data_IF_187694592428
#
_entry.id   IF_187694592428
#
_cell.length_a   1.000
_cell.length_b   1.000
_cell.length_c   1.000
_cell.angle_alpha   90.00
_cell.angle_beta   90.00
_cell.angle_gamma   90.00
#
_symmetry.space_group_name_H-M   'P 1'
#
loop_
_entity.id
_entity.type
_entity.pdbx_description
1 polymer ?
#
# COMPACT_ATOMS: atom_id res chain seq x y z
N UNK A 1 -33.97 14.36 -12.39
CA UNK A 1 -33.96 13.41 -11.32
C UNK A 1 -32.71 12.49 -11.24
N UNK A 2 -31.30 13.35 -12.21
CA UNK A 2 -30.53 12.29 -12.25
C UNK A 2 -29.17 11.97 -11.56
N UNK A 3 -29.55 10.93 -10.79
CA UNK A 3 -27.26 10.46 -10.42
C UNK A 3 -27.49 9.66 -9.33
N UNK A 4 -28.06 9.38 -8.73
CA UNK A 4 -27.53 8.74 -7.34
C UNK A 4 -26.48 7.67 -7.44
N UNK A 5 -26.72 6.79 -8.70
CA UNK A 5 -25.81 5.66 -9.54
C UNK A 5 -24.36 6.40 -9.69
N UNK A 6 -24.35 7.09 -10.30
CA UNK A 6 -22.90 7.57 -11.22
C UNK A 6 -22.26 8.27 -9.71
N UNK A 7 -22.84 9.12 -9.00
CA UNK A 7 -22.22 9.57 -7.66
C UNK A 7 -21.66 8.63 -6.68
N UNK A 8 -22.29 7.38 -6.39
CA UNK A 8 -22.20 6.38 -5.95
C UNK A 8 -21.00 5.58 -6.46
N UNK A 9 -20.83 5.26 -8.34
CA UNK A 9 -19.52 4.73 -8.76
C UNK A 9 -18.71 5.83 -8.83
N UNK A 10 -18.34 7.01 -8.75
CA UNK A 10 -17.51 8.32 -8.37
C UNK A 10 -17.00 8.17 -7.35
N UNK A 11 -17.96 7.86 -6.11
CA UNK A 11 -17.13 7.95 -4.91
C UNK A 11 -16.57 6.47 -4.31
N UNK A 12 -16.89 5.27 -5.25
CA UNK A 12 -16.26 4.34 -4.75
C UNK A 12 -15.22 4.11 -6.03
N UNK A 13 -14.90 4.96 -6.99
CA UNK A 13 -13.63 4.98 -7.92
C UNK A 13 -12.68 5.82 -7.36
N UNK A 14 -12.87 7.17 -6.67
CA UNK A 14 -12.46 7.93 -5.34
C UNK A 14 -11.93 7.33 -4.19
N UNK A 15 -12.87 6.12 -3.75
CA UNK A 15 -12.25 4.98 -2.61
C UNK A 15 -11.07 4.32 -3.49
N UNK A 16 -11.39 3.56 -4.27
CA UNK A 16 -10.42 2.84 -5.03
C UNK A 16 -9.38 3.61 -5.24
N UNK A 17 -9.61 4.64 -6.06
CA UNK A 17 -7.68 5.34 -6.01
C UNK A 17 -7.52 5.23 -5.32
N UNK A 18 -7.98 5.84 -3.87
CA UNK A 18 -7.34 6.59 -2.77
C UNK A 18 -6.71 5.23 -1.82
N UNK A 19 -7.21 4.01 -2.24
CA UNK A 19 -6.88 2.93 -1.55
C UNK A 19 -5.66 2.10 -2.56
N UNK A 20 -5.49 2.27 -3.80
CA UNK A 20 -4.49 2.29 -5.02
C UNK A 20 -3.21 2.94 -5.00
N UNK A 21 -3.70 4.27 -4.68
CA UNK A 21 -2.20 5.48 -4.97
C UNK A 21 -1.51 6.01 -3.49
N UNK A 22 -1.52 4.61 -2.67
CA UNK A 22 -1.00 4.52 -1.28
C UNK A 22 0.72 4.49 -1.80
N UNK A 23 1.31 6.26 -1.47
CA UNK A 23 3.24 5.97 -2.61
C UNK A 23 3.51 4.78 -1.31
N UNK A 24 4.50 3.74 -2.16
CA UNK A 24 5.46 2.62 -1.35
C UNK A 24 6.46 3.17 -0.58
N UNK A 25 6.62 4.53 0.07
CA UNK A 25 7.75 5.37 0.83
C UNK A 25 7.11 6.19 2.00
N UNK A 26 6.84 5.33 2.73
CA UNK A 26 7.35 5.87 4.12
C UNK A 26 7.64 5.39 4.90
N UNK A 27 8.68 5.74 5.62
CA UNK A 27 9.21 4.46 6.46
C UNK A 27 8.80 4.55 7.92
N UNK A 28 9.29 3.76 8.55
CA UNK A 28 8.71 3.21 10.06
C UNK A 28 8.36 4.67 11.21
N UNK A 29 8.86 5.75 10.90
CA UNK A 29 8.06 6.81 11.46
C UNK A 29 6.36 6.80 11.62
N UNK A 30 6.04 6.79 9.98
CA UNK A 30 4.54 7.20 9.45
C UNK A 30 3.41 6.39 10.04
N UNK A 31 4.29 5.02 10.57
CA UNK A 31 3.22 4.02 11.13
C UNK A 31 2.76 4.43 12.83
N UNK A 32 4.34 5.05 13.39
CA UNK A 32 3.81 5.48 14.72
C UNK A 32 2.75 6.95 14.84
N UNK A 33 3.20 7.71 13.47
CA UNK A 33 1.85 9.00 13.24
C UNK A 33 0.71 8.18 12.93
N UNK A 34 0.14 7.73 11.85
CA UNK A 34 -0.82 7.17 11.73
C UNK A 34 -1.24 6.34 12.66
N UNK A 35 -1.08 5.59 13.39
CA UNK A 35 -0.92 4.59 14.71
C UNK A 35 -1.86 5.99 15.81
N UNK A 36 -0.76 6.97 16.01
CA UNK A 36 -1.98 8.00 16.86
C UNK A 36 -2.44 8.24 16.35
N UNK A 37 -3.11 8.84 14.94
CA UNK A 37 -4.25 9.38 14.62
C UNK A 37 -5.38 8.70 14.32
N UNK A 38 -5.57 7.27 14.34
CA UNK A 38 -6.25 6.08 14.62
C UNK A 38 -6.69 6.14 16.21
N UNK A 39 -5.98 6.61 16.94
CA UNK A 39 -6.43 6.38 18.32
C UNK A 39 -7.14 7.39 18.86
N UNK A 40 -6.57 8.88 17.82
CA UNK A 40 -7.42 10.05 18.04
C UNK A 40 -8.97 10.26 17.78
N UNK A 41 -8.60 9.28 16.55
CA UNK A 41 -9.90 9.21 15.78
C UNK A 41 -11.56 8.38 16.40
N UNK A 42 -10.92 7.53 16.99
CA UNK A 42 -11.54 6.40 18.09
C UNK A 42 -11.88 7.45 19.31
N UNK A 43 -11.04 7.96 20.21
CA UNK A 43 -11.34 9.06 20.93
C UNK A 43 -12.45 10.02 20.54
N UNK A 44 -12.65 10.46 19.51
CA UNK A 44 -13.39 11.18 18.89
C UNK A 44 -14.82 10.87 18.74
N UNK A 45 -14.62 9.66 17.97
CA UNK A 45 -15.68 9.18 17.40
C UNK A 45 -16.48 8.05 19.09
N UNK A 46 -15.51 7.79 19.90
CA UNK A 46 -16.28 7.54 20.94
C UNK A 46 -17.11 9.04 22.04
N UNK A 47 -16.49 10.11 21.62
CA UNK A 47 -17.00 10.90 22.08
C UNK A 47 -18.36 11.32 21.61
N UNK A 48 -18.50 11.16 20.13
CA UNK A 48 -19.49 11.38 19.54
C UNK A 48 -20.59 10.70 20.14
N UNK A 49 -20.26 9.27 20.03
CA UNK A 49 -21.60 7.56 20.38
C UNK A 49 -21.93 8.65 21.97
N UNK A 50 -21.04 8.93 23.08
CA UNK A 50 -21.78 9.59 24.04
C UNK A 50 -22.86 10.78 24.15
N UNK A 51 -22.21 12.26 22.99
CA UNK A 51 -22.99 12.59 22.72
C UNK A 51 -24.27 12.34 21.99
N UNK A 52 -24.22 11.63 21.23
CA UNK A 52 -25.78 10.45 20.65
C UNK A 52 -26.59 9.60 21.46
N UNK A 53 -25.74 9.60 22.84
CA UNK A 53 -26.58 8.88 23.62
C UNK A 53 -27.43 9.83 24.39
N UNK A 54 -26.42 11.27 24.68
CA UNK A 54 -27.38 12.27 25.35
C UNK A 54 -28.57 12.77 24.34
N UNK A 55 -28.52 12.50 23.28
CA UNK A 55 -29.22 13.15 22.38
C UNK A 55 -30.86 12.46 22.84
N UNK A 56 -30.18 11.34 22.87
CA UNK A 56 -31.76 10.06 22.76
C UNK A 56 -32.16 10.96 23.89
N UNK A 57 -31.56 10.55 25.19
CA UNK A 57 -32.10 11.05 26.69
C UNK A 57 -32.91 12.49 26.52
N UNK A 58 -32.21 13.47 26.16
CA UNK A 58 -32.96 14.86 25.77
C UNK A 58 -34.52 14.37 25.31
N UNK A 59 -34.67 13.19 23.98
CA UNK A 59 -35.61 13.07 23.69
C UNK A 59 -36.75 12.08 24.05
N UNK A 60 -36.41 11.63 25.12
CA UNK A 60 -36.72 10.92 26.13
C UNK A 60 -37.40 11.58 27.10
N UNK A 61 -36.67 12.94 27.57
CA UNK A 61 -37.61 13.34 28.31
C UNK A 61 -38.42 14.73 27.33
N UNK A 62 -38.43 14.97 26.23
CA UNK A 62 -39.66 15.67 25.60
C UNK A 62 -40.19 14.96 25.03
N UNK A 63 -40.14 13.52 24.88
CA UNK A 63 -41.45 12.77 24.50
C UNK A 63 -42.70 12.87 24.80
N UNK A 64 -43.21 12.75 26.64
CA UNK A 64 -44.09 12.96 27.73
C UNK A 64 -44.32 14.67 27.48
N UNK A 65 -43.91 15.48 27.27
CA UNK A 65 -44.51 16.77 27.15
C UNK A 65 -45.24 16.95 25.78
N UNK A 66 -44.79 16.53 25.05
CA UNK A 66 -45.44 16.93 23.59
C UNK A 66 -47.01 16.30 23.47
N UNK A 67 -48.13 16.99 23.26
CA UNK A 67 -49.38 16.89 22.88
C UNK A 67 -50.41 16.60 21.68
N UNK A 68 -48.96 17.28 20.56
CA UNK A 68 -49.48 16.51 19.31
C UNK A 68 -49.01 15.42 18.45
N UNK A 69 -50.05 14.61 18.54
CA UNK A 69 -50.03 13.32 18.02
C UNK A 69 -48.78 12.86 16.70
N UNK A 70 -48.86 14.04 15.76
CA UNK A 70 -48.32 13.82 14.87
C UNK A 70 -46.40 14.36 15.05
N UNK A 71 -46.38 15.35 16.06
CA UNK A 71 -45.11 15.68 16.46
C UNK A 71 -44.36 14.43 16.68
N UNK A 72 -45.49 13.35 18.02
CA UNK A 72 -44.95 12.53 18.88
C UNK A 72 -44.54 11.71 18.19
N UNK A 73 -45.15 11.18 17.54
CA UNK A 73 -44.53 9.97 16.31
C UNK A 73 -43.87 10.09 15.58
N UNK A 74 -43.69 11.16 15.10
CA UNK A 74 -42.07 11.77 14.43
C UNK A 74 -40.48 11.74 15.41
N UNK A 75 -41.14 11.95 16.75
CA UNK A 75 -40.11 12.37 17.50
C UNK A 75 -40.04 10.72 18.57
N UNK A 76 -40.68 10.07 17.88
CA UNK A 76 -41.16 8.66 18.81
C UNK A 76 -40.19 7.70 17.30
N UNK A 77 -40.38 7.68 16.26
CA UNK A 77 -39.60 7.43 15.22
C UNK A 77 -38.01 7.42 15.22
N UNK A 78 -37.88 8.77 15.77
CA UNK A 78 -36.04 9.51 15.86
C UNK A 78 -35.57 9.18 16.88
N UNK A 79 -36.42 8.69 17.96
CA UNK A 79 -35.70 7.99 19.40
C UNK A 79 -35.40 6.70 19.09
N UNK A 80 -36.43 5.90 18.26
CA UNK A 80 -36.21 4.63 17.84
C UNK A 80 -35.48 4.23 16.63
N UNK A 81 -34.98 5.25 15.99
CA UNK A 81 -34.01 4.33 15.26
C UNK A 81 -32.55 5.06 16.06
N UNK A 82 -32.46 6.04 16.76
CA UNK A 82 -31.50 6.59 17.64
C UNK A 82 -31.13 5.21 18.14
N UNK A 83 -32.20 4.85 19.33
CA UNK A 83 -31.95 3.69 19.96
C UNK A 83 -31.36 2.47 19.63
N UNK A 84 -32.18 2.16 17.89
CA UNK A 84 -31.48 0.96 17.66
C UNK A 84 -29.50 1.21 17.19
N UNK A 85 -29.30 2.24 16.25
CA UNK A 85 -28.28 2.65 16.49
C UNK A 85 -27.19 2.45 17.61
N UNK A 86 -27.58 2.83 18.28
CA UNK A 86 -27.10 2.97 19.72
C UNK A 86 -27.24 1.77 20.67
N UNK A 87 -28.02 0.86 20.86
CA UNK A 87 -28.30 -0.39 21.37
C UNK A 87 -27.79 -1.60 20.70
N UNK A 88 -27.59 -1.76 19.23
CA UNK A 88 -27.31 -2.67 18.38
C UNK A 88 -26.40 -2.53 17.21
N UNK A 89 -26.01 -1.54 16.67
CA UNK A 89 -25.21 -1.26 15.12
C UNK A 89 -23.87 -0.75 15.98
N UNK A 90 -23.58 0.22 16.98
CA UNK A 90 -22.80 0.82 17.51
C UNK A 90 -22.02 -0.27 18.13
N UNK A 91 -22.19 -1.11 18.66
CA UNK A 91 -21.67 -2.85 19.83
C UNK A 91 -20.97 -3.08 19.18
N UNK A 92 -21.51 -3.51 17.86
CA UNK A 92 -21.04 -4.65 16.90
C UNK A 92 -19.92 -3.68 15.86
N UNK A 93 -19.71 -2.73 15.42
CA UNK A 93 -18.82 -2.17 15.06
C UNK A 93 -17.71 -1.49 15.95
N UNK A 94 -17.87 -1.30 17.44
CA UNK A 94 -16.73 -1.15 18.07
C UNK A 94 -16.39 -2.81 18.77
N UNK A 95 -17.14 -3.74 18.60
CA UNK A 95 -16.15 -5.20 18.61
C UNK A 95 -15.57 -5.58 17.23
N UNK A 96 -15.62 -4.94 16.01
CA UNK A 96 -14.98 -5.09 15.32
C UNK A 96 -13.44 -4.05 15.29
N UNK A 97 -13.90 -3.10 15.45
CA UNK A 97 -12.69 -1.89 15.59
C UNK A 97 -11.58 -2.56 16.04
N UNK A 98 -11.10 -3.31 17.26
CA UNK A 98 -9.79 -4.00 17.79
C UNK A 98 -9.36 -5.04 16.70
N UNK A 99 -10.29 -5.70 16.24
CA UNK A 99 -9.92 -6.76 14.62
C UNK A 99 -9.34 -5.98 13.74
N UNK A 100 -9.89 -4.99 13.44
CA UNK A 100 -9.94 -3.69 12.10
C UNK A 100 -8.69 -3.04 12.13
N UNK A 101 -8.12 -2.89 13.63
CA UNK A 101 -7.10 -1.59 14.17
C UNK A 101 -5.71 -2.76 13.97
N UNK A 102 -5.95 -4.13 14.72
CA UNK A 102 -4.91 -5.15 14.46
C UNK A 102 -4.95 -5.23 13.16
N UNK A 103 -6.17 -5.54 12.08
CA UNK A 103 -5.70 -5.48 11.03
C UNK A 103 -4.90 -4.72 10.29
N UNK A 104 -4.51 -3.40 10.40
CA UNK A 104 -4.65 -2.54 9.88
C UNK A 104 -3.22 -1.97 10.57
N UNK A 105 -3.05 -1.49 11.52
CA UNK A 105 -1.78 -1.71 12.68
C UNK A 105 -0.65 -3.16 12.68
N UNK A 106 -0.71 -4.03 12.61
CA UNK A 106 -0.20 -5.30 12.41
C UNK A 106 0.79 -5.25 11.13
N UNK A 107 1.78 -4.81 11.06
CA UNK A 107 2.64 -5.42 9.67
C UNK A 107 3.35 -7.08 10.06
N UNK A 108 2.75 -7.60 11.16
CA UNK A 108 3.09 -8.76 11.58
C UNK A 108 1.85 -9.83 10.93
N UNK A 109 0.86 -9.81 10.39
CA UNK A 109 -0.20 -10.70 10.54
C UNK A 109 0.28 -12.11 9.35
N UNK A 110 0.17 -13.28 9.97
CA UNK A 110 0.70 -14.20 8.94
C UNK A 110 -0.47 -14.71 8.36
N UNK A 111 -1.63 -14.37 8.05
CA UNK A 111 -2.49 -14.59 7.44
C UNK A 111 -3.15 -13.53 6.35
N UNK A 112 -2.37 -12.39 6.51
CA UNK A 112 -2.48 -11.33 4.98
C UNK A 112 -0.92 -11.10 4.10
N UNK A 113 -0.75 -12.77 3.98
CA UNK A 113 0.08 -12.81 2.45
C UNK A 113 0.05 -12.90 1.65
N UNK A 114 -1.76 -12.67 1.29
CA UNK A 114 -2.62 -12.31 -0.03
C UNK A 114 -2.82 -11.07 -0.05
N UNK A 115 -2.64 -10.41 0.39
CA UNK A 115 -2.35 -8.81 -0.16
C UNK A 115 -0.85 -8.26 -0.27
N UNK A 116 0.16 -8.58 -0.09
CA UNK A 116 1.65 -8.92 -0.54
C UNK A 116 1.34 -9.15 -1.72
N UNK A 117 1.22 -7.70 -2.33
CA UNK A 117 0.83 -7.51 -3.86
C UNK A 117 2.46 -8.35 -4.70
N UNK A 118 3.29 -9.12 -5.28
CA UNK A 118 4.22 -9.20 -5.13
C UNK A 118 5.29 -8.66 -5.94
N UNK A 119 5.48 -7.23 -5.94
CA UNK A 119 5.79 -6.63 -7.16
C UNK A 119 6.22 -5.62 -6.27
N UNK A 120 6.43 -5.31 -5.08
CA UNK A 120 7.30 -4.67 -4.29
C UNK A 120 8.35 -5.31 -3.82
N UNK A 121 9.57 -5.00 -3.77
CA UNK A 121 10.81 -5.26 -3.01
C UNK A 121 10.66 -4.79 -1.92
N UNK A 122 9.51 -5.17 -0.39
CA UNK A 122 9.65 -4.83 0.42
C UNK A 122 10.99 -4.43 1.31
N UNK A 123 11.32 -3.59 1.55
CA UNK A 123 12.98 -2.95 1.80
C UNK A 123 13.88 -4.03 0.72
N UNK A 124 14.42 -3.17 -0.31
CA UNK A 124 15.26 -3.88 -0.58
C UNK A 124 16.60 -3.56 0.07
N UNK A 125 16.56 -4.17 0.96
CA UNK A 125 18.02 -4.34 1.60
C UNK A 125 19.55 -3.83 0.89
N UNK A 126 19.79 -2.59 1.85
CA UNK A 126 20.73 -1.95 0.99
C UNK A 126 21.78 -3.54 -0.07
N UNK A 127 21.95 -4.20 0.59
CA UNK A 127 22.49 -5.88 -0.04
C UNK A 127 21.56 -6.10 -1.40
N UNK A 128 20.20 -6.04 -1.11
CA UNK A 128 19.44 -6.44 -2.46
C UNK A 128 19.75 -5.48 -3.00
N UNK A 129 19.40 -4.34 -3.33
CA UNK A 129 19.36 -3.05 -3.87
C UNK A 129 20.86 -2.96 -5.01
N UNK A 130 21.74 -3.06 -4.43
CA UNK A 130 22.94 -3.23 -4.81
C UNK A 130 23.51 -4.69 -5.52
N UNK A 131 22.63 -5.69 -5.01
CA UNK A 131 23.05 -7.17 -5.89
C UNK A 131 22.49 -6.70 -7.37
N UNK A 132 21.16 -6.18 -7.49
CA UNK A 132 20.43 -5.96 -8.65
C UNK A 132 21.17 -4.76 -9.31
N UNK A 133 21.57 -3.88 -8.84
CA UNK A 133 22.04 -2.70 -9.75
C UNK A 133 23.73 -3.15 -10.23
N UNK A 134 24.58 -3.83 -9.47
CA UNK A 134 25.78 -4.16 -9.88
C UNK A 134 25.90 -5.36 -10.72
N UNK A 135 24.96 -6.53 -10.43
CA UNK A 135 24.69 -7.97 -11.32
C UNK A 135 24.27 -6.84 -13.00
N UNK A 136 22.83 -6.42 -12.80
CA UNK A 136 22.35 -5.73 -13.77
C UNK A 136 22.51 -5.00 -14.20
N UNK A 137 24.06 -4.40 -14.11
CA UNK A 137 24.77 -3.06 -14.94
C UNK A 137 25.90 -4.25 -15.61
N UNK A 138 26.02 -5.23 -15.21
CA UNK A 138 26.89 -6.48 -15.63
C UNK A 138 26.37 -6.92 -16.18
N UNK A 139 24.98 -7.90 -16.20
CA UNK A 139 24.60 -8.67 -17.40
C UNK A 139 23.83 -7.48 -18.32
N UNK A 140 24.20 -5.97 -18.57
CA UNK A 140 24.10 -5.24 -19.87
C UNK A 140 25.03 -5.30 -20.44
N UNK A 141 26.59 -5.12 -19.81
CA UNK A 141 27.74 -5.28 -20.74
C UNK A 141 27.89 -6.69 -20.81
N UNK A 142 27.58 -7.53 -20.82
CA UNK A 142 27.67 -9.15 -21.47
C UNK A 142 26.82 -9.27 -22.35
N UNK A 143 25.79 -8.05 -22.43
CA UNK A 143 24.99 -7.83 -23.82
C UNK A 143 25.20 -7.43 -24.98
N UNK A 144 25.83 -6.59 -24.36
CA UNK A 144 26.36 -5.19 -25.69
C UNK A 144 27.93 -6.54 -25.78
N UNK A 145 28.67 -6.82 -25.15
CA UNK A 145 29.77 -7.93 -25.64
C UNK A 145 29.21 -8.69 -26.94
N UNK A 146 27.95 -9.69 -26.21
CA UNK A 146 27.64 -10.46 -26.83
C UNK A 146 27.23 -10.02 -28.11
N UNK A 147 26.39 -8.86 -28.01
CA UNK A 147 26.35 -8.39 -29.78
C UNK A 147 26.89 -7.88 -30.75
N UNK A 148 28.58 -7.92 -30.10
CA UNK A 148 29.52 -7.07 -30.46
C UNK A 148 30.14 -8.08 -31.11
N UNK A 149 30.27 -9.36 -30.76
CA UNK A 149 30.43 -10.67 -31.07
C UNK A 149 29.74 -11.12 -31.82
N UNK A 150 28.61 -10.70 -32.36
CA UNK A 150 27.53 -11.93 -33.24
C UNK A 150 27.84 -10.73 -34.51
N UNK A 151 27.85 -9.39 -34.23
CA UNK A 151 28.07 -8.78 -35.15
C UNK A 151 29.49 -8.87 -35.79
N UNK A 152 30.68 -9.65 -35.31
CA UNK A 152 31.91 -9.99 -35.59
C UNK A 152 31.90 -11.44 -36.77
N UNK A 153 31.22 -12.47 -36.23
CA UNK A 153 30.79 -13.48 -36.63
C UNK A 153 30.99 -13.17 -38.46
N UNK A 154 30.29 -12.99 -39.01
CA UNK A 154 29.88 -12.58 -40.46
C UNK A 154 30.88 -11.53 -41.21
N UNK A 155 32.06 -11.22 -40.46
CA UNK A 155 33.06 -10.59 -40.62
C UNK A 155 34.74 -11.04 -41.36
N UNK A 156 34.88 -11.10 -42.66
CA UNK A 156 35.86 -11.85 -42.79
C UNK A 156 37.40 -11.50 -41.90
N UNK A 157 38.21 -12.13 -41.63
CA UNK A 157 39.20 -12.01 -40.48
C UNK A 157 40.40 -11.66 -41.91
N UNK A 158 40.66 -9.96 -42.15
CA UNK A 158 41.36 -9.69 -42.72
C UNK A 158 42.49 -8.32 -41.88
N UNK A 159 43.42 -8.40 -41.68
CA UNK A 159 44.50 -7.64 -41.13
C UNK A 159 44.15 -5.90 -40.98
N UNK A 160 43.01 -5.53 -41.68
CA UNK A 160 42.24 -4.02 -41.20
C UNK A 160 41.30 -4.21 -40.26
N UNK A 161 40.98 -5.29 -39.91
CA UNK A 161 39.46 -5.92 -38.78
C UNK A 161 40.31 -6.73 -37.81
N UNK A 162 41.55 -6.63 -37.67
CA UNK A 162 42.22 -7.11 -37.14
C UNK A 162 42.50 -6.34 -35.42
N UNK A 163 42.76 -4.77 -35.84
CA UNK A 163 42.41 -4.02 -34.58
C UNK A 163 41.03 -4.31 -33.86
N UNK A 164 39.83 -4.21 -34.38
CA UNK A 164 38.52 -4.03 -34.42
C UNK A 164 38.54 -5.21 -33.25
N UNK A 165 38.97 -6.43 -33.92
CA UNK A 165 39.09 -8.15 -32.99
C UNK A 165 39.93 -8.04 -31.27
N UNK A 166 40.95 -7.19 -31.66
CA UNK A 166 42.02 -7.22 -30.39
C UNK A 166 41.13 -6.04 -29.63
N UNK A 167 40.15 -4.79 -30.18
CA UNK A 167 39.55 -3.85 -29.18
C UNK A 167 38.18 -4.90 -28.66
N UNK A 168 37.24 -5.63 -29.18
CA UNK A 168 36.65 -6.40 -29.07
C UNK A 168 36.73 -7.49 -28.06
N UNK A 169 38.03 -8.57 -28.15
CA UNK A 169 38.27 -9.41 -27.44
C UNK A 169 38.98 -8.71 -25.51
N UNK A 170 39.44 -7.39 -25.75
CA UNK A 170 39.72 -7.09 -24.93
C UNK A 170 38.80 -6.11 -24.18
N UNK A 171 37.62 -5.85 -24.65
CA UNK A 171 36.39 -5.44 -24.28
C UNK A 171 35.72 -6.59 -23.40
N UNK A 172 35.39 -7.78 -24.09
CA UNK A 172 35.53 -8.99 -23.39
C UNK A 172 36.41 -9.36 -22.19
N UNK A 173 37.78 -9.39 -22.62
CA UNK A 173 38.56 -9.73 -21.16
C UNK A 173 38.16 -8.73 -20.07
N UNK A 174 37.96 -7.19 -20.11
CA UNK A 174 37.35 -6.53 -19.35
C UNK A 174 36.06 -6.70 -18.77
N UNK A 175 35.45 -6.95 -19.62
CA UNK A 175 33.98 -7.82 -18.48
C UNK A 175 34.25 -9.04 -17.66
N UNK A 176 34.86 -10.01 -18.21
CA UNK A 176 34.87 -11.03 -17.35
C UNK A 176 36.07 -10.62 -16.06
N UNK A 177 36.87 -10.10 -16.29
CA UNK A 177 37.54 -9.34 -14.90
C UNK A 177 37.03 -8.55 -14.05
N UNK A 178 35.72 -8.01 -14.53
CA UNK A 178 34.91 -7.59 -13.30
C UNK A 178 33.74 -8.39 -12.80
N UNK A 179 33.57 -9.33 -13.38
CA UNK A 179 32.78 -10.80 -13.17
C UNK A 179 33.44 -11.46 -12.23
N UNK A 180 35.21 -11.62 -12.40
CA UNK A 180 35.65 -12.79 -11.15
C UNK A 180 35.75 -11.80 -9.72
N UNK A 181 35.27 -10.44 -10.14
CA UNK A 181 35.74 -9.65 -8.22
C UNK A 181 34.37 -9.40 -8.18
N UNK A 182 32.94 -9.32 -8.81
CA UNK A 182 31.87 -9.42 -8.29
C UNK A 182 31.11 -10.43 -7.74
N UNK A 183 31.79 -11.68 -8.40
CA UNK A 183 31.29 -13.31 -8.07
C UNK A 183 31.80 -13.21 -6.52
N UNK A 184 32.94 -13.18 -5.90
CA UNK A 184 33.47 -13.06 -4.66
C UNK A 184 32.27 -12.30 -3.62
N UNK A 185 32.22 -11.19 -4.02
CA UNK A 185 31.79 -10.04 -3.55
C UNK A 185 30.59 -9.95 -2.72
N UNK A 186 29.54 -10.69 -4.15
CA UNK A 186 28.35 -10.61 -3.57
C UNK A 186 28.34 -12.40 -2.89
N UNK A 187 28.86 -13.11 -3.59
CA UNK A 187 28.46 -14.63 -3.19
C UNK A 187 29.49 -15.28 -1.87
N UNK A 188 30.41 -15.07 -1.52
CA UNK A 188 31.58 -14.85 -0.39
C UNK A 188 31.18 -14.27 0.58
N UNK A 189 31.26 -12.76 0.75
CA UNK A 189 30.79 -11.70 1.67
C UNK A 189 29.33 -11.69 2.11
#
# INVERSE_FOLDING_TARGET
MANTAAERQAALDLLAYGVFHAEPHRGEADSSVEGKKIDAEEDRLKAEIVAAKGQREAIAAELPTITDAEAKDKKQAEYDTLGRAIDTEIPAMIELLPTLKTGLMSDDNPDAHWLKLPLMIPSGNMWASTYFLLTGFHAIHVLIGLIAFALMLPMRFTAKNAGILENIGLYWHFVDLVWIFLFPLLYLF
#
